data_IF_577753835226
#
_entry.id   IF_577753835226
#
_cell.length_a   1.000
_cell.length_b   1.000
_cell.length_c   1.000
_cell.angle_alpha   90.00
_cell.angle_beta   90.00
_cell.angle_gamma   90.00
#
_symmetry.space_group_name_H-M   'P 1'
#
loop_
_entity.id
_entity.type
_entity.pdbx_description
1 polymer ?
#
# COMPACT_ATOMS: atom_id res chain seq x y z
N UNK A 1 -7.46 -27.37 -6.90
CA UNK A 1 -7.80 -28.16 -5.36
C UNK A 1 -8.19 -26.79 -4.68
N UNK A 2 -7.64 -26.20 -5.15
CA UNK A 2 -8.24 -24.42 -3.99
C UNK A 2 -9.60 -24.27 -4.41
N UNK A 3 -10.17 -24.54 -5.53
CA UNK A 3 -11.05 -24.19 -6.09
C UNK A 3 -12.12 -25.09 -5.66
N UNK A 4 -12.04 -25.94 -6.00
CA UNK A 4 -12.89 -27.62 -5.29
C UNK A 4 -13.05 -27.31 -4.05
N UNK A 5 -12.31 -26.96 -3.15
CA UNK A 5 -11.86 -27.21 -1.45
C UNK A 5 -13.23 -25.73 -1.51
N UNK A 6 -12.90 -24.76 -1.84
CA UNK A 6 -14.37 -23.42 -1.82
C UNK A 6 -15.32 -23.67 -1.99
N UNK A 7 -15.65 -24.68 -3.11
CA UNK A 7 -16.97 -24.90 -3.72
C UNK A 7 -17.49 -25.97 -2.46
N UNK A 8 -16.73 -26.71 -1.98
CA UNK A 8 -16.96 -28.10 -0.91
C UNK A 8 -17.63 -27.20 0.42
N UNK A 9 -16.46 -26.20 0.94
CA UNK A 9 -16.75 -25.61 1.79
C UNK A 9 -18.11 -24.76 1.92
N UNK A 10 -18.13 -23.88 0.81
CA UNK A 10 -19.61 -23.09 0.92
C UNK A 10 -20.79 -23.77 0.54
N UNK A 11 -20.74 -24.80 0.41
CA UNK A 11 -21.86 -25.40 -0.01
C UNK A 11 -22.89 -26.33 1.68
N UNK A 12 -21.07 -26.53 2.16
CA UNK A 12 -21.71 -27.04 3.73
C UNK A 12 -21.83 -26.18 4.60
N UNK A 13 -21.45 -24.67 4.17
CA UNK A 13 -21.77 -23.65 5.28
C UNK A 13 -23.66 -23.54 5.23
N UNK A 14 -24.37 -23.63 4.30
CA UNK A 14 -25.29 -23.64 4.33
C UNK A 14 -26.30 -25.02 4.39
N UNK A 15 -25.74 -26.08 3.91
CA UNK A 15 -26.32 -27.47 4.40
C UNK A 15 -26.01 -28.02 5.51
N UNK A 16 -25.30 -27.80 6.55
CA UNK A 16 -24.81 -28.23 7.74
C UNK A 16 -24.79 -27.14 8.43
N UNK A 17 -24.11 -26.08 7.76
CA UNK A 17 -23.88 -25.02 9.02
C UNK A 17 -25.00 -24.04 9.61
N UNK A 18 -25.59 -23.44 8.47
CA UNK A 18 -26.88 -22.89 8.18
C UNK A 18 -25.92 -20.88 8.56
N UNK A 19 -24.76 -20.80 7.97
CA UNK A 19 -24.22 -19.70 7.91
C UNK A 19 -23.55 -19.59 6.48
N UNK A 20 -23.74 -18.39 6.05
CA UNK A 20 -23.35 -17.25 5.19
C UNK A 20 -21.52 -17.07 4.91
N UNK A 21 -20.95 -16.77 4.05
CA UNK A 21 -19.88 -16.66 3.90
C UNK A 21 -20.31 -15.39 2.77
N UNK A 22 -19.39 -14.40 3.77
CA UNK A 22 -20.02 -12.90 2.81
C UNK A 22 -18.82 -12.50 1.98
N UNK A 23 -17.25 -12.71 2.05
CA UNK A 23 -16.22 -12.66 1.58
C UNK A 23 -15.01 -13.72 1.27
N UNK A 24 -14.66 -13.83 0.27
CA UNK A 24 -13.61 -14.44 -0.19
C UNK A 24 -11.91 -13.43 -0.25
N UNK A 25 -10.84 -14.09 0.94
CA UNK A 25 -9.87 -13.34 0.63
C UNK A 25 -8.82 -13.96 -0.32
N UNK A 26 -7.97 -13.42 -0.74
CA UNK A 26 -7.35 -13.88 -1.98
C UNK A 26 -5.91 -13.36 -2.20
N UNK A 27 -4.96 -14.00 -2.55
CA UNK A 27 -2.86 -13.76 -2.77
C UNK A 27 -3.22 -12.95 -3.92
N UNK A 28 -4.67 -12.30 -5.06
CA UNK A 28 -4.51 -11.57 -5.69
C UNK A 28 -5.05 -12.93 -7.16
N UNK A 29 -5.35 -13.86 -6.81
CA UNK A 29 -5.98 -14.94 -8.17
C UNK A 29 -7.35 -14.56 -7.50
N UNK A 30 -8.40 -14.94 -8.85
CA UNK A 30 -9.58 -14.91 -8.71
C UNK A 30 -10.36 -15.88 -9.39
N UNK A 31 -10.29 -17.16 -9.90
CA UNK A 31 -10.36 -18.32 -10.18
C UNK A 31 -11.17 -18.74 -9.10
N UNK A 32 -11.04 -18.63 -7.86
CA UNK A 32 -11.89 -19.33 -6.92
C UNK A 32 -12.64 -18.16 -6.63
N UNK A 33 -12.99 -16.80 -6.68
CA UNK A 33 -13.57 -15.89 -6.47
C UNK A 33 -15.01 -15.97 -7.64
N UNK A 34 -14.29 -16.57 -9.14
CA UNK A 34 -14.84 -16.11 -9.91
C UNK A 34 -15.81 -17.87 -10.27
N UNK A 35 -15.47 -18.82 -9.50
CA UNK A 35 -16.04 -20.44 -9.60
C UNK A 35 -17.33 -20.16 -8.39
N UNK A 36 -16.88 -19.77 -7.21
CA UNK A 36 -17.59 -18.99 -6.25
C UNK A 36 -19.12 -18.37 -6.90
N UNK A 37 -18.68 -17.28 -7.56
CA UNK A 37 -19.86 -16.54 -8.30
C UNK A 37 -21.10 -17.49 -9.25
N UNK A 38 -20.11 -18.34 -10.18
CA UNK A 38 -20.74 -18.66 -11.07
C UNK A 38 -21.50 -20.23 -10.25
N UNK A 39 -21.07 -20.90 -8.89
CA UNK A 39 -21.78 -21.44 -8.09
C UNK A 39 -23.06 -21.21 -7.58
N UNK A 40 -23.20 -20.13 -7.42
CA UNK A 40 -24.04 -19.03 -6.63
C UNK A 40 -24.87 -19.62 -5.66
N UNK A 41 -24.50 -20.19 -4.68
CA UNK A 41 -24.58 -21.29 -3.83
C UNK A 41 -25.92 -20.38 -2.99
N UNK A 42 -26.30 -19.00 -3.00
CA UNK A 42 -26.75 -18.33 -2.28
C UNK A 42 -28.15 -17.82 -3.20
N UNK A 43 -28.48 -18.41 -4.35
CA UNK A 43 -29.02 -17.68 -5.13
C UNK A 43 -29.74 -16.62 -5.39
N UNK A 44 -28.31 -16.24 -5.27
CA UNK A 44 -28.94 -14.63 -6.02
C UNK A 44 -29.01 -13.69 -4.66
N UNK A 45 -29.50 -14.29 -3.53
CA UNK A 45 -30.16 -13.30 -2.40
C UNK A 45 -28.58 -12.86 -1.60
N UNK A 46 -27.27 -13.16 -1.88
CA UNK A 46 -26.43 -12.17 -1.63
C UNK A 46 -25.25 -11.86 -2.44
N UNK A 47 -24.27 -11.12 -2.36
CA UNK A 47 -23.45 -10.69 -3.42
C UNK A 47 -22.13 -11.05 -2.10
N UNK A 48 -21.29 -12.05 -2.85
CA UNK A 48 -20.34 -12.60 -2.52
C UNK A 48 -18.79 -11.29 -2.78
N UNK A 49 -18.04 -10.69 -2.03
CA UNK A 49 -17.11 -10.09 -2.20
C UNK A 49 -15.86 -10.81 -2.06
N UNK A 50 -15.09 -9.93 -2.78
CA UNK A 50 -13.53 -10.25 -2.88
C UNK A 50 -12.44 -9.48 -2.12
N UNK A 51 -11.85 -9.71 -1.17
CA UNK A 51 -10.70 -8.99 -0.81
C UNK A 51 -9.60 -9.42 -0.93
N UNK A 52 -8.71 -8.27 -0.82
CA UNK A 52 -7.30 -9.04 -1.47
C UNK A 52 -6.29 -9.04 0.01
N UNK A 53 -5.31 -9.84 -0.38
CA UNK A 53 -4.69 -10.13 0.87
C UNK A 53 -3.04 -8.75 0.52
N UNK A 54 -3.40 -8.14 1.75
CA UNK A 54 -2.36 -6.97 2.07
C UNK A 54 -1.29 -7.05 1.70
N UNK A 55 -0.55 -8.49 2.04
CA UNK A 55 0.77 -8.70 1.18
C UNK A 55 0.78 -8.99 -0.40
N UNK A 56 -0.30 -9.29 -1.23
CA UNK A 56 -0.57 -9.12 -2.19
C UNK A 56 -0.79 -7.18 -3.02
N UNK A 57 -1.27 -6.82 -2.03
CA UNK A 57 -1.05 -5.37 -2.44
C UNK A 57 0.04 -4.69 -2.44
N UNK A 58 0.86 -5.16 -1.59
CA UNK A 58 2.40 -4.67 -1.17
C UNK A 58 3.17 -5.17 -2.08
N UNK A 59 2.95 -6.54 -3.07
CA UNK A 59 4.18 -7.34 -3.91
C UNK A 59 3.84 -6.42 -5.08
N UNK A 60 2.07 -6.18 -5.55
CA UNK A 60 2.01 -5.29 -6.72
C UNK A 60 2.68 -3.82 -6.75
N UNK A 61 2.99 -3.09 -5.83
CA UNK A 61 4.06 -1.79 -5.66
C UNK A 61 5.18 -2.05 -5.95
N UNK A 62 5.59 -2.99 -5.23
CA UNK A 62 6.85 -3.47 -5.64
C UNK A 62 7.13 -4.21 -7.03
N UNK A 63 6.17 -4.90 -7.67
CA UNK A 63 6.55 -5.18 -9.05
C UNK A 63 6.39 -4.17 -9.87
N UNK A 64 5.82 -3.22 -9.91
CA UNK A 64 5.27 -1.43 -10.37
C UNK A 64 6.44 -0.89 -10.57
N UNK A 65 7.01 -0.83 -9.01
CA UNK A 65 8.41 0.18 -8.90
C UNK A 65 9.46 -0.53 -9.93
N UNK A 66 9.73 -2.00 -9.72
CA UNK A 66 10.99 -2.91 -10.68
C UNK A 66 10.68 -2.41 -12.03
N UNK A 67 9.55 -2.92 -12.46
CA UNK A 67 9.14 -2.44 -14.11
C UNK A 67 9.64 -0.61 -14.31
N UNK A 68 9.31 -0.23 -13.48
CA UNK A 68 9.66 1.17 -13.66
C UNK A 68 11.03 1.58 -13.86
N UNK A 69 11.95 0.65 -12.92
CA UNK A 69 13.42 1.09 -12.42
C UNK A 69 13.62 0.63 -14.15
N UNK A 70 13.12 -1.14 -14.40
CA UNK A 70 13.68 -1.09 -16.21
C UNK A 70 13.34 -0.20 -17.31
N UNK A 71 12.16 -0.17 -17.54
CA UNK A 71 11.77 1.04 -18.38
C UNK A 71 12.71 2.27 -18.23
N UNK A 72 12.99 2.92 -17.14
CA UNK A 72 13.66 3.76 -16.90
C UNK A 72 15.42 3.65 -17.59
N UNK A 73 15.98 2.32 -17.27
CA UNK A 73 17.40 1.64 -17.68
C UNK A 73 17.18 1.93 -19.01
N UNK A 74 16.15 1.40 -19.99
CA UNK A 74 15.97 1.60 -21.51
C UNK A 74 15.99 3.26 -21.99
N UNK A 75 15.87 3.88 -21.24
CA UNK A 75 15.41 5.36 -21.28
C UNK A 75 16.84 6.36 -21.14
N UNK A 76 17.96 5.39 -20.56
CA UNK A 76 19.45 5.62 -20.41
C UNK A 76 19.28 6.57 -19.23
N UNK A 77 17.98 6.42 -18.31
CA UNK A 77 18.06 7.33 -17.12
C UNK A 77 17.93 6.22 -15.73
N UNK A 78 19.10 6.59 -14.59
CA UNK A 78 20.00 5.84 -14.22
C UNK A 78 19.23 5.81 -12.71
N UNK A 79 17.93 5.21 -12.08
CA UNK A 79 16.98 5.75 -11.31
C UNK A 79 17.42 4.37 -9.91
N UNK A 80 17.45 3.27 -10.65
CA UNK A 80 18.28 2.58 -10.08
C UNK A 80 20.01 2.27 -9.27
N UNK A 81 20.54 0.80 -8.84
CA UNK A 81 21.59 1.07 -8.95
C UNK A 81 22.65 1.69 -7.63
N UNK A 82 23.95 1.76 -7.28
CA UNK A 82 24.55 1.42 -6.26
C UNK A 82 24.56 3.62 -5.75
N UNK A 83 23.82 4.45 -6.86
CA UNK A 83 23.76 5.91 -5.96
C UNK A 83 23.00 5.61 -4.93
N UNK A 84 22.86 6.98 -3.68
CA UNK A 84 22.52 6.83 -3.12
C UNK A 84 21.30 7.79 -3.34
N UNK A 85 20.03 7.32 -2.82
CA UNK A 85 18.77 7.68 -2.97
C UNK A 85 17.60 7.11 -4.09
N UNK A 86 18.54 5.74 -4.84
CA UNK A 86 18.41 5.64 -6.08
C UNK A 86 17.21 4.15 -5.17
N UNK A 87 16.62 3.39 -6.32
CA UNK A 87 15.40 2.33 -6.26
C UNK A 87 16.20 1.22 -5.72
N UNK A 88 17.17 0.85 -5.50
CA UNK A 88 18.20 -0.42 -5.37
C UNK A 88 17.13 -1.25 -4.29
N UNK A 89 17.32 -2.81 -5.16
CA UNK A 89 15.82 -3.91 -4.01
C UNK A 89 15.91 -3.45 -2.69
N UNK A 90 16.99 -3.30 -1.89
CA UNK A 90 16.80 -2.53 -0.49
C UNK A 90 15.70 -1.66 -0.22
N UNK A 91 16.09 -0.56 -1.01
CA UNK A 91 15.36 0.76 -1.03
C UNK A 91 13.83 0.28 -1.03
N UNK A 92 13.27 -0.31 -2.29
CA UNK A 92 12.32 -0.93 -2.71
C UNK A 92 11.52 -1.95 -1.88
N UNK A 93 12.38 -2.90 -1.33
CA UNK A 93 11.85 -3.56 -0.15
C UNK A 93 11.30 -2.84 1.08
N UNK A 94 11.74 -1.85 1.38
CA UNK A 94 11.83 -0.79 2.76
C UNK A 94 10.43 -0.50 2.32
N UNK A 95 10.55 0.26 1.13
CA UNK A 95 9.09 1.33 0.74
C UNK A 95 8.19 0.59 0.63
N UNK A 96 7.79 -0.68 0.29
CA UNK A 96 7.06 -1.70 0.48
C UNK A 96 6.66 -1.74 1.32
N UNK A 97 7.24 -2.45 2.43
CA UNK A 97 7.00 -2.48 3.77
C UNK A 97 6.17 -0.95 4.60
N UNK A 98 6.51 0.09 4.12
CA UNK A 98 6.00 1.54 4.61
C UNK A 98 4.87 1.56 4.16
N UNK A 99 4.74 1.24 2.75
CA UNK A 99 3.64 1.34 2.00
C UNK A 99 2.73 0.22 3.04
N UNK A 100 2.89 -1.38 2.85
CA UNK A 100 1.78 -2.02 3.92
C UNK A 100 1.78 -1.53 5.08
N UNK A 101 2.30 -1.07 5.93
CA UNK A 101 2.30 -0.20 7.31
C UNK A 101 1.70 0.55 7.41
N UNK A 102 1.30 1.34 6.50
CA UNK A 102 0.54 2.17 6.44
C UNK A 102 -0.67 2.17 6.03
N UNK A 103 -1.08 1.17 5.34
CA UNK A 103 -2.13 0.86 5.00
C UNK A 103 -2.81 -0.05 6.70
N UNK A 104 -1.82 -0.94 6.99
CA UNK A 104 -2.27 -1.54 7.93
C UNK A 104 -2.73 -0.67 9.03
N UNK A 105 -2.11 0.27 9.35
CA UNK A 105 -2.16 1.53 10.25
C UNK A 105 -3.30 2.62 10.30
N UNK A 106 -4.15 2.41 9.16
CA UNK A 106 -4.75 3.15 8.48
C UNK A 106 -6.44 3.24 8.30
N UNK A 107 -6.65 2.02 7.91
CA UNK A 107 -7.56 0.99 7.88
C UNK A 107 -8.89 1.68 9.09
N UNK A 108 -9.70 1.54 8.90
CA UNK A 108 -10.48 1.44 7.29
C UNK A 108 -10.57 3.08 6.22
N UNK A 109 -9.55 4.41 7.33
CA UNK A 109 -9.72 5.98 7.05
C UNK A 109 -8.49 5.80 5.47
N UNK A 110 -9.18 5.66 4.41
CA UNK A 110 -8.62 6.33 2.99
C UNK A 110 -7.59 7.59 3.13
N UNK A 111 -8.25 8.19 3.49
CA UNK A 111 -7.30 9.51 3.56
C UNK A 111 -6.26 9.69 4.40
N UNK A 112 -6.45 9.07 5.73
CA UNK A 112 -5.33 9.26 6.37
C UNK A 112 -4.17 8.33 5.92
N UNK A 113 -4.63 6.79 5.30
CA UNK A 113 -3.84 5.85 3.96
C UNK A 113 -2.88 6.95 3.67
N UNK A 114 -3.55 7.55 2.79
CA UNK A 114 -3.14 8.23 1.41
C UNK A 114 -2.00 9.22 2.12
N UNK A 115 -2.13 9.87 3.06
CA UNK A 115 -1.38 10.80 4.08
C UNK A 115 -0.37 10.24 4.42
N UNK A 116 -0.57 8.68 5.16
CA UNK A 116 0.82 8.30 5.69
C UNK A 116 1.41 7.64 4.89
N UNK A 117 1.27 7.17 3.53
CA UNK A 117 2.19 6.83 2.49
C UNK A 117 2.77 7.86 1.90
N UNK A 118 1.95 9.28 1.54
CA UNK A 118 3.11 10.35 0.94
C UNK A 118 3.81 10.84 1.91
N UNK A 119 3.94 11.04 3.37
CA UNK A 119 4.12 11.63 4.48
C UNK A 119 5.77 10.54 4.35
N UNK A 120 5.31 9.15 4.32
CA UNK A 120 6.57 8.40 4.45
C UNK A 120 7.88 8.52 3.13
N UNK A 121 6.84 8.68 1.97
CA UNK A 121 7.84 9.49 0.80
C UNK A 121 8.57 10.58 0.82
N UNK A 122 7.70 11.56 1.04
CA UNK A 122 8.61 13.05 1.41
C UNK A 122 9.00 12.83 2.43
N UNK A 123 9.49 12.27 3.90
CA UNK A 123 10.07 12.03 4.86
C UNK A 123 11.42 11.66 4.24
N UNK A 124 11.15 10.40 3.62
CA UNK A 124 12.10 9.42 2.64
C UNK A 124 13.21 10.34 1.65
N UNK A 125 12.73 11.69 0.84
CA UNK A 125 13.25 12.70 0.32
C UNK A 125 14.07 13.84 0.68
N UNK A 126 13.30 13.97 2.36
CA UNK A 126 13.62 15.04 2.83
C UNK A 126 15.33 15.34 2.97
N UNK A 127 16.33 16.27 3.30
CA UNK A 127 16.93 16.79 3.71
C UNK A 127 17.34 17.73 4.61
N UNK A 128 18.09 18.15 4.95
CA UNK A 128 18.27 19.17 6.32
C UNK A 128 18.37 20.51 5.45
N UNK A 129 19.00 20.53 4.22
CA UNK A 129 18.40 21.99 2.90
C UNK A 129 17.23 21.79 2.88
N UNK A 130 16.14 20.88 2.42
CA UNK A 130 14.86 21.07 1.87
C UNK A 130 14.03 20.11 2.78
N UNK A 131 13.67 20.71 3.90
CA UNK A 131 12.46 19.58 4.86
C UNK A 131 11.34 19.35 4.13
N UNK A 132 10.85 18.24 4.20
CA UNK A 132 9.74 17.76 3.23
C UNK A 132 8.67 17.63 4.29
N UNK A 133 8.67 18.48 5.57
CA UNK A 133 7.81 17.51 6.40
C UNK A 133 5.82 18.06 7.15
N UNK A 134 6.03 19.03 5.28
CA UNK A 134 4.54 19.75 5.71
C UNK A 134 3.49 18.64 5.28
N UNK A 135 3.16 17.60 5.22
CA UNK A 135 2.16 16.44 5.03
C UNK A 135 2.00 15.74 6.12
N UNK A 136 3.01 16.17 7.46
CA UNK A 136 2.68 15.44 8.84
C UNK A 136 1.65 16.18 9.43
N UNK A 137 1.23 15.54 10.52
CA UNK A 137 0.24 16.27 11.64
C UNK A 137 1.01 16.61 12.48
N UNK A 138 1.04 18.51 12.60
CA UNK A 138 1.42 19.10 13.56
C UNK A 138 1.43 18.46 14.67
N UNK A 139 1.70 19.15 16.00
CA UNK A 139 1.99 19.33 17.06
C UNK A 139 2.70 18.21 17.92
N UNK A 140 2.43 18.12 19.83
CA UNK A 140 3.34 17.17 20.15
C UNK A 140 3.01 15.85 20.13
N UNK A 141 1.94 15.08 19.40
CA UNK A 141 1.28 13.93 19.60
C UNK A 141 1.67 13.39 17.94
N UNK A 142 2.24 14.47 16.89
CA UNK A 142 2.78 14.11 15.85
C UNK A 142 3.28 12.82 15.27
N UNK A 143 3.61 12.01 15.17
CA UNK A 143 4.63 10.87 14.92
C UNK A 143 5.52 11.31 13.66
N UNK A 144 5.56 12.92 13.32
CA UNK A 144 6.96 12.95 13.20
C UNK A 144 7.51 13.26 13.93
N UNK A 145 8.89 12.93 13.91
CA UNK A 145 9.93 13.71 14.91
C UNK A 145 10.45 14.99 14.36
N UNK A 146 10.17 15.66 13.30
CA UNK A 146 10.13 16.81 13.29
C UNK A 146 9.32 17.89 13.45
N UNK A 147 8.27 17.19 13.10
CA UNK A 147 7.00 17.97 13.86
C UNK A 147 6.65 18.04 15.31
N UNK A 148 7.04 17.00 15.84
CA UNK A 148 6.58 17.11 17.50
C UNK A 148 8.00 17.42 18.08
N UNK A 149 9.34 17.99 17.40
CA UNK A 149 10.47 18.65 18.16
C UNK A 149 10.04 19.93 18.14
N UNK A 150 9.67 20.12 16.83
CA UNK A 150 8.96 21.86 16.63
C UNK A 150 8.15 22.25 17.22
N UNK A 151 7.41 21.07 17.81
CA UNK A 151 5.79 21.50 18.26
C UNK A 151 6.82 21.49 20.32
N UNK A 152 7.88 21.23 20.38
CA UNK A 152 8.59 21.35 21.66
C UNK A 152 9.24 22.39 22.00
N UNK A 153 9.29 23.24 20.79
CA UNK A 153 9.85 24.65 20.61
C UNK A 153 11.81 24.02 20.98
N UNK A 154 11.98 22.59 20.44
CA UNK A 154 13.12 22.09 20.23
C UNK A 154 13.88 22.01 18.70
N UNK A 155 15.28 22.35 18.45
CA UNK A 155 15.73 21.96 16.81
C UNK A 155 15.84 20.59 16.39
N UNK A 156 15.27 20.51 15.42
CA UNK A 156 15.12 19.29 14.79
C UNK A 156 16.16 18.51 14.40
N UNK A 157 16.86 17.21 14.94
CA UNK A 157 17.97 16.48 14.61
C UNK A 157 17.70 16.20 13.05
N UNK A 158 19.26 16.37 12.62
CA UNK A 158 19.96 16.26 10.77
C UNK A 158 19.28 15.06 10.62
N UNK A 159 18.10 14.95 9.09
CA UNK A 159 17.98 14.11 7.98
C UNK A 159 19.60 13.00 7.66
N UNK A 160 20.74 13.49 7.91
CA UNK A 160 22.08 12.38 7.51
C UNK A 160 21.61 11.36 8.49
N UNK A 161 20.99 10.77 9.54
CA UNK A 161 21.02 9.41 9.89
C UNK A 161 19.81 8.66 9.19
N UNK A 162 19.28 9.55 8.50
CA UNK A 162 18.32 8.73 7.77
C UNK A 162 18.63 7.63 7.18
N UNK A 163 18.47 6.01 7.52
CA UNK A 163 18.22 4.67 7.15
C UNK A 163 18.09 4.39 5.65
N UNK A 164 17.18 5.29 5.14
CA UNK A 164 16.15 5.25 3.75
C UNK A 164 16.02 6.68 3.22
N UNK A 165 17.22 6.58 1.83
CA UNK A 165 17.32 7.90 1.21
C UNK A 165 16.11 8.32 -0.19
N UNK A 166 15.64 8.65 -0.68
CA UNK A 166 15.00 8.70 -1.76
C UNK A 166 15.80 9.73 -2.21
N UNK A 167 16.31 10.28 -3.62
CA UNK A 167 15.94 11.34 -4.44
C UNK A 167 15.21 12.18 -4.97
N UNK A 168 15.49 13.58 -5.09
CA UNK A 168 14.31 13.93 -5.83
C UNK A 168 13.45 13.47 -7.45
N UNK A 169 14.48 13.25 -8.26
CA UNK A 169 14.49 12.14 -9.10
C UNK A 169 13.58 11.27 -9.13
N UNK A 170 13.76 10.47 -8.29
CA UNK A 170 13.30 8.98 -8.04
C UNK A 170 11.56 9.52 -7.30
N UNK A 171 11.39 10.37 -6.50
CA UNK A 171 10.11 10.71 -5.60
C UNK A 171 9.66 11.29 -6.82
N UNK A 172 9.90 12.19 -7.21
CA UNK A 172 8.91 12.50 -8.70
C UNK A 172 7.78 11.53 -9.44
N UNK A 173 9.37 10.67 -9.65
CA UNK A 173 8.81 9.60 -10.53
C UNK A 173 7.95 8.47 -9.83
N UNK A 174 7.66 8.22 -8.33
CA UNK A 174 7.01 7.36 -7.84
C UNK A 174 5.99 7.61 -7.77
N UNK A 175 5.82 9.87 -7.39
CA UNK A 175 4.11 10.10 -7.45
C UNK A 175 3.41 9.88 -8.12
N UNK A 176 4.09 10.33 -9.62
CA UNK A 176 3.94 9.91 -10.92
C UNK A 176 2.72 8.68 -11.14
N UNK A 177 3.45 7.54 -10.42
CA UNK A 177 2.85 6.48 -10.39
C UNK A 177 2.03 6.08 -10.01
N UNK A 178 2.07 6.90 -8.56
CA UNK A 178 0.76 6.92 -7.62
C UNK A 178 -0.95 7.91 -7.66
N UNK A 179 -0.21 8.72 -8.66
CA UNK A 179 -1.14 9.84 -9.39
C UNK A 179 -2.23 8.75 -10.91
N UNK A 180 -1.26 8.42 -11.07
CA UNK A 180 -1.53 7.41 -12.24
C UNK A 180 -2.50 6.36 -12.96
N UNK A 181 -2.45 5.73 -11.18
CA UNK A 181 -3.34 4.26 -11.20
C UNK A 181 -4.79 5.06 -9.79
N UNK A 182 -5.51 4.06 -10.75
CA UNK A 182 -6.71 3.89 -10.07
C UNK A 182 -7.03 3.27 -8.88
N UNK A 183 -5.72 3.05 -7.88
CA UNK A 183 -5.41 2.08 -6.66
C UNK A 183 -6.01 2.98 -5.78
N UNK A 184 -5.99 4.17 -5.43
CA UNK A 184 -7.17 4.57 -4.71
C UNK A 184 -8.72 4.48 -4.85
N UNK A 185 -8.94 4.57 -5.81
CA UNK A 185 -10.67 4.23 -6.45
C UNK A 185 -11.29 2.73 -6.11
N UNK A 186 -9.93 2.03 -5.97
CA UNK A 186 -10.76 0.52 -5.32
C UNK A 186 -10.15 0.44 -4.12
N UNK A 187 -9.48 1.28 -3.06
CA UNK A 187 -9.50 1.14 -1.67
C UNK A 187 -10.62 2.05 -1.23
N UNK A 188 -11.40 3.40 -2.18
CA UNK A 188 -12.45 3.77 -1.59
C UNK A 188 -14.03 2.91 -1.81
N UNK A 189 -13.96 2.48 -2.49
CA UNK A 189 -15.35 1.24 -3.01
C UNK A 189 -15.31 0.30 -1.68
N UNK A 190 -14.73 0.05 -0.50
CA UNK A 190 -15.17 0.19 0.46
C UNK A 190 -15.77 0.87 1.23
N UNK A 191 -17.23 0.86 1.48
CA UNK A 191 -17.56 1.61 2.09
C UNK A 191 -17.87 1.13 3.41
N UNK A 192 -18.07 2.16 4.66
CA UNK A 192 -17.79 2.34 5.95
C UNK A 192 -19.38 1.01 5.85
N UNK A 193 -18.94 -0.25 6.53
CA UNK A 193 -20.53 -0.85 6.80
C UNK A 193 -20.16 -0.31 8.42
N UNK A 194 -21.86 0.63 8.47
CA UNK A 194 -22.62 0.66 10.21
C UNK A 194 -22.68 -0.89 9.94
#
# INVERSE_FOLDING_TARGET
>A
MEVKAAEILWIRSVVNCIMRYFSVLSDGDSKTYQDLLELDVYDGSMKISKEECLNHVAKRLGIGLRSKVKEWRSKCVTNGGRKEGSLKESTLFKHTNLYRKAIKESVPDVQNMTTAIFASLFHNSSTYKAPKHNKFPTGLSSWSFYQSTLANNEEPKSHSSMKTKLSEQVLEKILTRLQTTSCWEDASREKPRM
#
